data_IF_150488477343
#
_entry.id   IF_150488477343
#
_cell.length_a   1.000
_cell.length_b   1.000
_cell.length_c   1.000
_cell.angle_alpha   90.00
_cell.angle_beta   90.00
_cell.angle_gamma   90.00
#
_symmetry.space_group_name_H-M   'P 1'
#
loop_
_entity.id
_entity.type
_entity.pdbx_description
1 polymer ?
#
# COMPACT_ATOMS: atom_id res chain seq x y z
N UNK A 1 -18.33 -2.34 10.22
CA UNK A 1 -17.32 -2.36 11.40
C UNK A 1 -15.96 -1.91 11.21
N UNK A 2 -16.09 -1.03 12.83
CA UNK A 2 -14.80 -0.20 12.59
C UNK A 2 -13.18 -1.22 12.06
N UNK A 3 -12.22 -1.12 11.20
CA UNK A 3 -11.16 -1.61 11.15
C UNK A 3 -10.24 -1.02 11.94
N UNK A 4 -9.34 -1.29 12.72
CA UNK A 4 -8.20 -0.95 13.49
C UNK A 4 -7.13 -0.93 12.39
N UNK A 5 -6.16 0.59 12.24
CA UNK A 5 -5.21 0.73 11.24
C UNK A 5 -4.14 0.74 12.31
N UNK A 6 -3.05 -0.04 12.20
CA UNK A 6 -1.99 -0.18 12.99
C UNK A 6 -0.68 -0.08 11.99
N UNK A 7 0.24 0.74 12.57
CA UNK A 7 1.56 0.90 11.87
C UNK A 7 2.75 0.35 12.14
N UNK A 8 3.54 -0.54 11.28
CA UNK A 8 4.92 -1.28 12.43
C UNK A 8 5.79 -0.67 11.81
N UNK A 9 5.70 0.18 10.45
CA UNK A 9 6.64 0.62 10.38
C UNK A 9 7.17 3.02 10.37
N UNK A 10 8.10 3.18 9.86
CA UNK A 10 8.10 4.89 10.41
C UNK A 10 6.99 5.19 8.97
N UNK A 11 5.99 6.08 9.76
CA UNK A 11 5.19 6.90 8.87
C UNK A 11 4.87 7.45 8.06
N UNK A 12 4.58 7.78 6.85
CA UNK A 12 4.87 8.77 5.90
C UNK A 12 4.85 10.05 5.87
N UNK A 13 4.96 11.00 5.01
CA UNK A 13 4.32 12.49 5.32
C UNK A 13 2.36 12.65 5.09
N UNK A 14 2.13 13.51 5.52
CA UNK A 14 0.38 13.18 6.04
C UNK A 14 -0.21 12.76 4.81
N UNK A 15 -0.15 13.42 3.71
CA UNK A 15 -0.99 12.85 2.49
C UNK A 15 -1.10 11.48 2.11
N UNK A 16 0.56 11.16 1.71
CA UNK A 16 0.54 9.62 1.55
C UNK A 16 -0.16 8.46 2.50
N UNK A 17 0.27 9.22 3.83
CA UNK A 17 0.08 8.23 5.12
C UNK A 17 -1.95 8.55 5.32
N UNK A 18 -2.23 9.23 5.10
CA UNK A 18 -3.60 9.19 4.92
C UNK A 18 -4.45 7.94 3.55
N UNK A 19 -4.09 8.63 2.34
CA UNK A 19 -3.83 7.44 1.29
C UNK A 19 -3.57 6.05 1.62
N UNK A 20 -2.49 5.65 2.46
CA UNK A 20 -2.12 4.42 2.53
C UNK A 20 -3.04 3.75 3.54
N UNK A 21 -3.45 4.45 5.00
CA UNK A 21 -4.20 4.06 5.89
C UNK A 21 -6.00 3.72 5.09
N UNK A 22 -6.59 4.68 3.91
CA UNK A 22 -7.72 3.90 3.83
C UNK A 22 -7.47 3.16 2.92
N UNK A 23 -6.44 2.59 1.99
CA UNK A 23 -6.42 1.82 1.09
C UNK A 23 -6.04 0.49 1.99
N UNK A 24 -5.37 0.40 2.88
CA UNK A 24 -5.29 -0.95 3.69
C UNK A 24 -6.70 -0.65 4.39
N UNK A 25 -7.73 -0.28 5.15
CA UNK A 25 -9.06 -0.32 5.38
C UNK A 25 -9.70 -0.75 4.40
N UNK A 26 -10.06 -0.11 3.62
CA UNK A 26 -10.91 -1.02 2.12
C UNK A 26 -10.85 -2.25 2.00
N UNK A 27 -9.27 -2.66 1.82
CA UNK A 27 -9.63 -4.38 1.51
C UNK A 27 -9.13 -5.04 2.76
N UNK A 28 -9.12 -4.40 4.21
CA UNK A 28 -9.11 -4.91 5.03
C UNK A 28 -10.92 -5.38 5.16
N UNK A 29 -11.62 -4.32 5.09
CA UNK A 29 -13.24 -4.45 5.41
C UNK A 29 -13.68 -5.27 4.33
N UNK A 30 -13.47 -5.13 2.72
CA UNK A 30 -13.98 -6.38 1.84
C UNK A 30 -13.44 -7.62 2.52
N UNK A 31 -12.54 -7.83 2.96
CA UNK A 31 -11.86 -8.94 3.09
C UNK A 31 -12.61 -9.77 4.55
N UNK A 32 -13.22 -8.76 5.12
CA UNK A 32 -14.36 -9.18 6.57
C UNK A 32 -12.97 -9.18 7.78
N UNK A 33 -11.95 -8.51 7.41
CA UNK A 33 -10.90 -8.54 8.79
C UNK A 33 -11.01 -7.60 9.41
N UNK A 34 -10.94 -7.63 10.96
CA UNK A 34 -10.80 -6.72 12.24
C UNK A 34 -9.76 -5.33 12.11
N UNK A 35 -8.52 -6.43 11.72
CA UNK A 35 -7.55 -5.03 12.10
C UNK A 35 -6.44 -5.61 10.22
N UNK A 36 -5.71 -4.06 10.71
CA UNK A 36 -4.83 -4.10 9.65
C UNK A 36 -3.16 -3.55 10.01
N UNK A 37 -2.06 -4.11 10.06
CA UNK A 37 -1.28 -3.72 9.99
C UNK A 37 -0.29 -3.19 8.47
N UNK A 38 0.22 -2.05 8.69
CA UNK A 38 1.28 -1.51 7.90
C UNK A 38 2.44 -1.98 7.96
N UNK A 39 2.96 -2.88 7.04
CA UNK A 39 4.31 -3.09 7.39
C UNK A 39 5.26 -2.79 6.88
N UNK A 40 4.83 -1.70 5.85
CA UNK A 40 6.33 -1.10 4.94
C UNK A 40 5.53 0.52 4.47
N UNK A 41 6.13 1.12 4.56
CA UNK A 41 5.60 2.97 3.68
C UNK A 41 5.73 2.07 1.57
N UNK A 42 5.28 2.97 0.70
CA UNK A 42 5.45 2.45 -0.64
C UNK A 42 6.70 2.26 -1.12
N UNK A 43 7.12 0.85 -2.18
CA UNK A 43 8.18 1.23 -2.40
C UNK A 43 8.02 0.46 -4.49
N UNK A 44 9.18 1.07 -4.74
CA UNK A 44 8.98 1.02 -6.37
C UNK A 44 10.52 0.06 -6.57
N UNK A 45 10.79 -0.32 -5.58
CA UNK A 45 11.89 -1.40 -6.13
C UNK A 45 11.99 -2.84 -5.15
N UNK A 46 11.93 -3.87 -5.49
CA UNK A 46 12.34 -5.18 -4.76
C UNK A 46 12.91 -6.53 -5.79
N UNK A 47 13.72 -6.91 -4.36
CA UNK A 47 15.33 -7.79 -5.41
C UNK A 47 15.86 -6.80 -6.21
N UNK A 48 16.47 -5.23 -6.03
CA UNK A 48 16.83 -4.85 -7.14
C UNK A 48 16.31 -4.68 -8.31
N UNK A 49 15.10 -4.60 -8.42
CA UNK A 49 14.42 -4.86 -9.65
C UNK A 49 13.33 -3.63 -9.57
N UNK A 50 13.19 -2.65 -10.59
CA UNK A 50 12.10 -1.43 -10.51
C UNK A 50 10.97 -2.26 -10.80
N UNK A 51 9.64 -2.33 -10.06
CA UNK A 51 8.37 -2.83 -9.66
C UNK A 51 7.29 -1.56 -9.53
N UNK A 52 6.21 -1.50 -9.98
CA UNK A 52 5.11 -0.68 -9.45
C UNK A 52 4.97 -0.57 -7.95
N UNK A 53 4.90 0.56 -7.52
CA UNK A 53 4.72 1.15 -6.15
C UNK A 53 3.50 0.80 -5.49
N UNK A 54 4.54 -0.25 -4.38
CA UNK A 54 3.36 -0.93 -3.39
C UNK A 54 3.70 -1.12 -2.05
N UNK A 55 2.61 -1.36 -0.88
CA UNK A 55 3.17 -1.50 0.16
C UNK A 55 3.08 -2.88 1.07
N UNK A 56 3.41 -3.15 2.36
CA UNK A 56 3.22 -4.45 2.68
C UNK A 56 2.18 -3.95 3.59
N UNK A 57 1.11 -5.34 3.89
CA UNK A 57 0.36 -5.07 4.98
C UNK A 57 0.23 -6.67 5.42
N UNK A 58 -0.15 -6.74 6.78
CA UNK A 58 -0.86 -8.01 7.70
C UNK A 58 -2.27 -7.53 8.21
N UNK A 59 -3.26 -8.51 7.60
CA UNK A 59 -4.87 -8.45 7.43
C UNK A 59 -4.86 -9.54 8.98
N UNK A 60 -5.84 -9.01 9.68
CA UNK A 60 -5.71 -9.67 10.86
C UNK A 60 -6.95 -10.27 11.13
N UNK A 61 -8.04 -11.44 11.39
CA UNK A 61 -9.60 -11.54 11.15
C UNK A 61 -9.53 -12.68 12.08
N UNK A 62 -10.69 -13.38 12.30
CA UNK A 62 -11.22 -14.05 13.00
C UNK A 62 -11.95 -14.90 12.00
N UNK A 63 -11.46 -16.39 12.07
CA UNK A 63 -12.86 -17.37 11.01
C UNK A 63 -12.35 -18.55 12.08
N UNK A 64 -14.08 -19.37 12.06
CA UNK A 64 -14.44 -20.36 12.90
C UNK A 64 -13.73 -20.54 13.93
N UNK A 65 -13.59 -18.98 14.75
CA UNK A 65 -13.09 -19.20 16.02
C UNK A 65 -11.11 -19.12 16.38
N UNK A 66 -10.96 -19.35 15.16
CA UNK A 66 -9.49 -19.34 15.08
C UNK A 66 -8.63 -17.64 14.46
N UNK A 67 -7.99 -17.38 15.17
CA UNK A 67 -7.35 -16.13 14.83
C UNK A 67 -6.69 -16.58 13.21
N UNK A 68 -7.02 -15.45 12.33
CA UNK A 68 -6.48 -15.80 11.08
C UNK A 68 -5.52 -14.29 10.47
N UNK A 69 -4.08 -14.51 10.11
CA UNK A 69 -3.31 -13.85 9.73
C UNK A 69 -2.37 -13.83 8.31
N UNK A 70 -2.64 -12.89 7.17
CA UNK A 70 -2.67 -12.86 5.41
C UNK A 70 -1.46 -11.40 5.63
N UNK A 71 -0.68 -12.02 5.25
CA UNK A 71 0.11 -11.08 4.38
C UNK A 71 -0.23 -10.35 3.31
N UNK A 72 -0.23 -9.26 2.65
CA UNK A 72 -1.06 -8.73 1.78
C UNK A 72 0.33 -7.74 0.93
N UNK A 73 0.19 -7.74 0.04
CA UNK A 73 1.24 -6.46 -1.10
C UNK A 73 0.01 -5.56 -1.79
N UNK A 74 -0.24 -4.48 -1.14
CA UNK A 74 -1.31 -3.79 -1.89
C UNK A 74 -0.11 -2.68 -2.73
N UNK A 75 -1.09 -3.17 -4.27
CA UNK A 75 -0.35 -2.39 -5.15
C UNK A 75 -0.77 -0.60 -5.79
N UNK A 76 -0.22 0.25 -5.60
CA UNK A 76 -0.75 1.37 -5.66
C UNK A 76 -0.92 2.14 -7.15
N UNK A 77 -1.99 2.30 -7.61
CA UNK A 77 -2.18 2.37 -9.21
C UNK A 77 -2.43 3.82 -9.22
N UNK A 78 -2.06 4.76 -10.18
CA UNK A 78 -2.75 5.99 -10.07
C UNK A 78 -3.81 6.21 -11.47
N UNK A 79 -4.83 6.09 -11.05
CA UNK A 79 -6.01 6.54 -12.35
C UNK A 79 -5.57 7.84 -12.72
N UNK A 80 -5.40 7.96 -14.09
CA UNK A 80 -5.67 9.49 -14.88
C UNK A 80 -7.10 9.92 -14.97
N UNK A 81 -7.19 11.06 -15.10
CA UNK A 81 -8.68 11.75 -15.31
C UNK A 81 -9.54 11.37 -16.24
N UNK A 82 -8.99 9.97 -17.08
CA UNK A 82 -9.75 9.67 -18.71
C UNK A 82 -9.83 8.38 -18.39
N UNK A 83 -10.05 7.84 -16.78
CA UNK A 83 -10.38 6.77 -16.24
C UNK A 83 -9.49 5.34 -17.17
N UNK A 84 -9.01 5.67 -17.75
CA UNK A 84 -7.66 4.17 -17.84
C UNK A 84 -7.50 3.87 -16.74
N UNK A 85 -7.01 2.77 -16.52
CA UNK A 85 -5.98 1.89 -15.17
C UNK A 85 -4.52 2.06 -16.27
N UNK A 86 -4.11 2.76 -15.53
CA UNK A 86 -2.47 2.34 -16.16
C UNK A 86 -2.15 1.27 -15.67
N UNK A 87 -1.99 0.26 -16.62
CA UNK A 87 -1.06 -0.85 -16.41
C UNK A 87 0.27 -0.04 -16.64
N UNK A 88 1.34 -0.11 -15.60
CA UNK A 88 2.80 0.12 -15.87
C UNK A 88 3.45 -0.20 -17.15
N UNK A 89 3.06 0.21 -18.26
CA UNK A 89 4.26 -0.28 -19.33
C UNK A 89 4.82 0.81 -20.08
N UNK A 90 6.24 0.57 -19.35
CA UNK A 90 7.10 1.38 -19.63
C UNK A 90 7.55 1.30 -20.87
N UNK A 91 6.63 1.85 -22.10
CA UNK A 91 7.20 2.15 -22.96
C UNK A 91 7.67 3.83 -23.36
N UNK A 92 8.83 4.49 -22.70
CA UNK A 92 9.49 5.95 -23.35
C UNK A 92 9.30 6.93 -22.12
N UNK A 93 10.66 7.26 -21.68
CA UNK A 93 10.93 8.27 -20.92
C UNK A 93 10.29 8.62 -19.64
N UNK A 94 11.76 9.22 -18.48
CA UNK A 94 12.76 9.00 -18.52
C UNK A 94 13.44 8.68 -17.04
N UNK A 95 14.41 8.16 -16.75
CA UNK A 95 14.59 6.85 -15.25
C UNK A 95 14.70 7.35 -14.34
N UNK A 96 14.30 9.14 -14.04
CA UNK A 96 14.60 9.77 -12.45
C UNK A 96 13.39 9.89 -12.17
N UNK A 97 12.19 9.01 -11.85
CA UNK A 97 10.74 9.82 -11.19
C UNK A 97 11.77 8.68 -9.93
N UNK A 98 12.28 9.16 -9.34
CA UNK A 98 12.37 8.28 -7.79
C UNK A 98 11.24 9.38 -6.92
N UNK A 99 10.61 8.44 -6.28
CA UNK A 99 9.77 8.68 -4.91
C UNK A 99 10.44 9.06 -4.01
N UNK A 100 11.31 9.67 -4.07
CA UNK A 100 12.29 10.22 -3.04
C UNK A 100 11.57 10.83 -1.89
N UNK A 101 11.24 10.28 -0.64
CA UNK A 101 10.40 10.65 0.52
C UNK A 101 11.61 11.51 1.24
N UNK A 102 12.76 11.65 0.77
CA UNK A 102 13.33 12.96 1.58
C UNK A 102 12.48 14.44 1.44
N UNK A 103 12.24 14.66 2.30
CA UNK A 103 11.75 16.55 2.44
C UNK A 103 13.14 16.62 2.86
N UNK A 104 14.62 17.87 1.95
CA UNK A 104 15.45 18.07 2.82
C UNK A 104 14.62 19.78 2.92
N UNK A 105 15.45 19.60 4.26
CA UNK A 105 15.34 21.13 5.22
C UNK A 105 15.95 22.00 4.01
#
# INVERSE_FOLDING_TARGET
MAIRVTWRCTKPNLGLREAMARMAEEIAYEGEYSEVEILSTTKTTSGGKKVAPHFKVRLLGRSNGYDVAHSHLIKVEHRDGNRNPWRFQMTGRPSNYDYDTTSKE
#
